data_IF_206478526697
#
_entry.id   IF_206478526697
#
_cell.length_a   1.000
_cell.length_b   1.000
_cell.length_c   1.000
_cell.angle_alpha   90.00
_cell.angle_beta   90.00
_cell.angle_gamma   90.00
#
_symmetry.space_group_name_H-M   'P 1'
#
loop_
_entity.id
_entity.type
_entity.pdbx_description
1 polymer ?
#
# COMPACT_ATOMS: atom_id res chain seq x y z
N UNK A 1 12.80 -51.11 10.80
CA UNK A 1 13.90 -51.05 11.54
C UNK A 1 14.52 -49.72 12.02
N UNK A 2 15.23 -49.71 13.50
CA UNK A 2 14.95 -49.21 14.38
C UNK A 2 16.47 -48.95 13.94
N UNK A 3 16.80 -47.17 14.52
CA UNK A 3 18.23 -46.81 14.71
C UNK A 3 17.79 -45.20 15.31
N UNK A 4 17.83 -46.15 17.31
CA UNK A 4 18.59 -44.49 17.94
C UNK A 4 19.71 -44.39 17.58
N UNK A 5 19.85 -43.35 18.01
CA UNK A 5 20.71 -42.41 18.44
C UNK A 5 20.80 -41.22 19.49
N UNK A 6 21.80 -41.43 20.34
CA UNK A 6 21.57 -40.83 21.59
C UNK A 6 23.05 -40.60 22.44
N UNK A 7 23.32 -39.67 23.39
CA UNK A 7 24.35 -39.42 24.25
C UNK A 7 25.79 -37.75 23.40
N UNK A 8 25.93 -37.16 24.19
CA UNK A 8 26.21 -37.46 25.72
C UNK A 8 26.18 -35.41 26.60
N UNK A 9 25.98 -35.92 27.53
CA UNK A 9 26.39 -34.79 28.54
C UNK A 9 27.61 -34.88 29.06
N UNK A 10 27.88 -33.59 29.39
CA UNK A 10 29.31 -32.96 30.20
C UNK A 10 29.62 -31.57 30.01
N UNK A 11 29.09 -30.36 31.43
CA UNK A 11 29.35 -30.69 33.02
C UNK A 11 30.43 -29.56 33.44
N UNK A 12 29.68 -28.89 34.52
CA UNK A 12 30.85 -27.74 35.01
C UNK A 12 31.33 -26.65 34.64
N UNK A 13 31.12 -25.46 35.49
CA UNK A 13 31.25 -25.28 36.92
C UNK A 13 31.69 -23.72 37.53
N UNK A 14 30.96 -23.05 38.33
CA UNK A 14 31.26 -21.74 38.50
C UNK A 14 30.49 -21.00 39.42
N UNK A 15 31.12 -20.48 40.68
CA UNK A 15 30.98 -20.29 41.84
C UNK A 15 30.38 -18.56 41.50
N UNK A 16 29.43 -18.37 42.97
CA UNK A 16 29.33 -16.75 43.26
C UNK A 16 30.43 -15.82 43.38
N UNK A 17 30.02 -14.71 43.29
CA UNK A 17 30.90 -13.51 43.87
C UNK A 17 30.08 -12.12 44.02
N UNK A 18 29.74 -11.58 44.95
CA UNK A 18 29.68 -10.17 45.88
C UNK A 18 28.54 -9.10 45.16
N UNK A 19 27.93 -8.92 45.86
CA UNK A 19 27.63 -7.71 46.27
C UNK A 19 28.14 -6.26 46.26
N UNK A 20 26.86 -5.71 45.94
CA UNK A 20 27.31 -3.97 45.42
C UNK A 20 25.97 -3.46 45.14
N UNK A 21 25.35 -3.32 46.49
CA UNK A 21 24.35 -2.70 46.26
C UNK A 21 24.65 -0.82 46.09
N UNK A 22 24.44 -0.45 45.07
CA UNK A 22 24.46 1.44 45.55
C UNK A 22 23.25 1.62 46.35
N UNK A 23 24.09 2.72 47.48
CA UNK A 23 23.19 3.57 48.13
C UNK A 23 21.92 4.18 47.80
N UNK A 24 21.18 4.18 47.49
CA UNK A 24 20.19 5.55 47.19
C UNK A 24 19.73 5.98 48.59
N UNK A 25 19.99 7.37 48.41
CA UNK A 25 19.89 8.22 49.82
C UNK A 25 18.21 8.69 50.09
N UNK A 26 17.25 8.18 51.13
CA UNK A 26 16.17 8.05 50.75
C UNK A 26 15.58 9.28 50.82
N UNK A 27 14.55 9.47 49.98
CA UNK A 27 13.75 10.91 49.14
C UNK A 27 12.48 10.28 49.71
N UNK A 28 12.32 11.13 51.01
CA UNK A 28 10.82 11.09 51.56
C UNK A 28 9.80 10.84 50.67
N UNK A 29 9.17 9.38 50.35
CA UNK A 29 8.28 9.18 49.58
C UNK A 29 7.09 9.35 50.12
N UNK A 30 6.29 10.60 49.88
CA UNK A 30 5.42 11.07 49.63
C UNK A 30 4.76 10.51 48.75
N UNK A 31 3.39 9.94 49.56
CA UNK A 31 2.30 8.99 48.58
C UNK A 31 1.68 10.15 47.29
N UNK A 32 1.73 9.50 45.85
CA UNK A 32 0.66 9.71 45.08
C UNK A 32 -0.37 10.00 45.56
N UNK A 33 -1.48 11.14 45.50
CA UNK A 33 -2.90 11.11 45.84
C UNK A 33 -3.44 10.81 43.91
N UNK A 34 -4.85 10.59 44.46
CA UNK A 34 -5.37 9.96 43.08
C UNK A 34 -5.43 11.50 41.59
N UNK A 35 -4.65 11.55 40.60
CA UNK A 35 -5.35 11.90 39.67
C UNK A 35 -5.75 13.36 39.55
N UNK A 36 -4.65 13.64 39.71
CA UNK A 36 -4.57 15.34 39.23
C UNK A 36 -4.13 15.54 37.58
N UNK A 37 -4.57 15.75 37.07
CA UNK A 37 -4.41 15.54 35.51
C UNK A 37 -3.66 16.84 35.36
N UNK A 38 -1.82 16.17 35.01
CA UNK A 38 -1.25 16.74 35.12
C UNK A 38 -1.40 17.99 33.54
N UNK A 39 -1.53 18.98 34.03
CA UNK A 39 -1.93 20.20 32.97
C UNK A 39 -0.72 20.40 32.08
N UNK A 40 0.26 19.87 32.24
CA UNK A 40 1.33 20.37 30.93
C UNK A 40 1.81 18.80 30.08
N UNK A 41 0.77 17.78 30.32
CA UNK A 41 1.51 16.43 29.10
C UNK A 41 0.44 17.16 28.07
N UNK A 42 1.53 16.90 26.66
CA UNK A 42 1.17 17.34 25.29
C UNK A 42 1.45 16.22 24.18
N UNK A 43 0.80 16.07 23.22
CA UNK A 43 0.83 15.51 22.42
C UNK A 43 1.53 16.20 20.28
N UNK A 44 0.78 17.37 20.78
CA UNK A 44 1.38 18.14 19.34
C UNK A 44 1.43 19.26 20.05
N UNK A 45 2.76 20.44 19.32
CA UNK A 45 2.88 21.68 19.58
C UNK A 45 2.16 22.55 19.83
N UNK A 46 0.70 22.59 19.90
CA UNK A 46 -0.43 23.37 19.66
C UNK A 46 -1.05 23.00 21.29
N UNK A 47 -0.27 22.14 21.82
CA UNK A 47 -1.17 21.57 23.27
C UNK A 47 -0.58 22.64 23.99
N UNK A 48 0.19 23.16 23.96
CA UNK A 48 1.09 24.02 24.77
C UNK A 48 0.86 25.69 25.23
N UNK A 49 1.21 26.31 26.21
CA UNK A 49 0.87 27.31 26.20
C UNK A 49 1.68 28.85 25.37
N UNK A 50 1.20 29.52 25.01
CA UNK A 50 2.14 30.49 24.32
C UNK A 50 3.64 30.90 24.64
N UNK A 51 4.93 30.40 23.74
CA UNK A 51 6.10 30.68 24.31
C UNK A 51 6.72 29.11 24.95
N UNK A 52 5.77 28.20 24.98
CA UNK A 52 6.27 26.49 25.40
C UNK A 52 6.50 25.80 24.00
N UNK A 53 7.33 24.89 24.17
CA UNK A 53 7.69 23.67 23.07
C UNK A 53 7.29 22.22 24.20
N UNK A 54 6.54 21.97 22.95
CA UNK A 54 5.95 20.51 23.39
C UNK A 54 7.10 19.59 22.86
N UNK A 55 7.83 18.72 23.85
CA UNK A 55 9.22 18.07 23.95
C UNK A 55 9.14 16.72 23.93
N UNK A 56 9.92 16.23 23.51
CA UNK A 56 10.04 14.32 22.84
C UNK A 56 9.53 13.51 24.20
N UNK A 57 10.16 14.27 25.59
CA UNK A 57 9.09 13.31 26.33
C UNK A 57 7.52 13.34 26.40
N UNK A 58 6.76 14.35 25.94
CA UNK A 58 4.88 14.10 25.86
C UNK A 58 4.99 15.47 26.91
N UNK A 59 5.64 16.00 27.16
CA UNK A 59 5.45 17.37 28.00
C UNK A 59 5.87 18.80 27.45
N UNK A 60 5.01 19.99 28.18
CA UNK A 60 5.29 21.34 27.48
C UNK A 60 6.45 21.75 28.22
N UNK A 61 7.75 22.12 27.58
CA UNK A 61 8.66 23.24 28.45
C UNK A 61 8.83 24.24 28.08
N UNK A 62 9.74 25.45 28.66
CA UNK A 62 9.72 26.62 28.32
C UNK A 62 11.01 26.97 27.31
N UNK A 63 11.93 25.85 27.28
CA UNK A 63 12.98 25.42 26.04
C UNK A 63 12.31 25.24 24.66
N UNK A 64 13.37 26.00 23.65
CA UNK A 64 12.92 25.67 22.07
C UNK A 64 13.19 24.04 21.97
N UNK A 65 12.82 23.30 20.73
CA UNK A 65 13.00 21.93 20.68
C UNK A 65 14.20 21.51 20.39
N UNK A 66 15.03 22.59 20.16
CA UNK A 66 16.86 22.53 19.93
C UNK A 66 17.37 21.62 21.45
N UNK A 67 16.66 21.73 22.56
CA UNK A 67 17.20 21.44 23.76
C UNK A 67 16.10 19.88 24.13
N UNK A 68 14.88 20.42 23.98
CA UNK A 68 14.05 19.28 24.47
C UNK A 68 13.48 18.43 23.51
N UNK A 69 13.85 18.52 22.38
CA UNK A 69 13.13 17.66 21.26
C UNK A 69 11.92 18.33 20.85
N UNK A 70 11.43 17.13 19.77
CA UNK A 70 10.05 17.04 19.23
C UNK A 70 9.55 16.06 19.30
N UNK A 71 8.18 15.93 19.60
CA UNK A 71 7.25 14.73 19.52
C UNK A 71 7.20 13.97 18.41
N UNK A 72 7.13 12.55 18.58
CA UNK A 72 6.99 11.50 17.02
C UNK A 72 6.61 12.23 15.83
N UNK A 73 6.99 12.51 14.73
CA UNK A 73 6.62 12.96 13.76
C UNK A 73 6.30 14.85 13.26
N UNK A 74 7.40 15.42 14.59
CA UNK A 74 7.39 17.01 14.05
C UNK A 74 9.44 16.55 14.23
N UNK A 75 9.54 17.60 13.46
CA UNK A 75 11.33 18.28 13.36
C UNK A 75 11.33 19.92 14.04
N UNK A 76 12.48 19.69 14.55
CA UNK A 76 12.95 21.31 15.31
C UNK A 76 13.46 21.94 14.04
N UNK A 77 12.67 23.42 13.96
CA UNK A 77 12.98 24.14 13.32
C UNK A 77 12.87 25.80 13.70
N UNK A 78 14.42 26.59 13.55
CA UNK A 78 14.08 27.89 13.87
C UNK A 78 13.20 28.65 13.03
N UNK A 79 12.23 29.03 13.49
CA UNK A 79 11.29 30.36 13.07
C UNK A 79 11.26 31.23 13.89
N UNK A 80 11.20 32.90 13.07
CA UNK A 80 11.37 33.91 14.22
C UNK A 80 12.19 34.12 15.18
N UNK A 81 12.94 33.48 15.16
CA UNK A 81 14.36 33.53 16.11
C UNK A 81 14.45 32.04 17.14
N UNK A 82 13.55 31.41 17.15
CA UNK A 82 13.21 30.07 18.54
C UNK A 82 12.86 28.72 17.47
N UNK A 83 13.50 28.30 18.17
CA UNK A 83 13.77 26.46 17.98
C UNK A 83 12.18 26.11 18.40
N UNK A 84 11.31 26.00 17.28
CA UNK A 84 10.07 25.52 17.16
C UNK A 84 9.64 23.99 16.48
N UNK A 85 9.26 22.84 17.26
CA UNK A 85 8.43 21.78 16.76
C UNK A 85 7.55 22.14 15.60
N UNK A 86 8.00 22.26 14.47
CA UNK A 86 7.20 21.96 13.24
C UNK A 86 7.15 20.92 12.61
N UNK A 87 5.59 20.40 11.79
CA UNK A 87 5.89 19.44 11.54
C UNK A 87 6.68 19.60 10.33
N UNK A 88 7.36 18.04 9.98
CA UNK A 88 8.39 17.93 8.85
C UNK A 88 7.89 18.58 7.58
N UNK A 89 9.05 19.21 7.12
CA UNK A 89 8.05 19.45 5.10
C UNK A 89 7.71 17.97 5.15
N UNK A 90 6.52 17.76 4.85
CA UNK A 90 5.96 17.22 3.82
C UNK A 90 4.83 16.12 4.66
N UNK A 91 4.34 15.91 6.01
CA UNK A 91 3.25 14.74 6.33
C UNK A 91 2.30 15.81 6.94
N UNK A 92 0.95 16.26 6.67
CA UNK A 92 -0.07 16.10 7.44
C UNK A 92 -1.50 16.73 6.68
N UNK A 93 -2.37 16.06 7.17
CA UNK A 93 -3.56 16.16 6.13
C UNK A 93 -4.70 17.84 6.54
N UNK A 94 -5.12 18.34 6.06
CA UNK A 94 -6.15 19.53 6.15
C UNK A 94 -6.03 20.70 5.56
N UNK A 95 -6.42 21.19 4.82
CA UNK A 95 -7.08 22.57 4.38
C UNK A 95 -5.32 23.73 4.61
N UNK A 96 -4.56 23.65 5.08
CA UNK A 96 -3.18 24.77 5.38
C UNK A 96 -2.25 24.69 3.64
N UNK A 97 -2.43 26.32 3.19
CA UNK A 97 -1.81 26.13 2.15
C UNK A 97 -0.14 26.54 2.19
N UNK A 98 0.37 25.93 3.20
CA UNK A 98 2.06 26.07 3.50
C UNK A 98 2.16 24.53 3.00
N UNK A 99 1.71 23.20 2.59
CA UNK A 99 2.26 22.07 2.38
C UNK A 99 3.10 22.28 0.65
N UNK A 100 4.41 21.70 0.98
CA UNK A 100 4.97 20.94 -0.70
C UNK A 100 3.19 20.33 -1.56
N UNK A 101 3.40 20.97 -2.88
CA UNK A 101 2.21 20.35 -3.48
C UNK A 101 3.03 19.12 -3.52
N UNK A 102 1.61 18.09 -3.33
CA UNK A 102 2.05 16.76 -3.32
C UNK A 102 1.67 16.86 -5.05
N UNK A 103 3.16 16.28 -5.63
CA UNK A 103 2.57 16.16 -7.23
C UNK A 103 2.54 15.32 -7.82
N UNK A 104 1.82 14.56 -7.46
CA UNK A 104 0.83 13.25 -8.20
C UNK A 104 -0.52 12.99 -8.11
N UNK A 105 -1.45 12.91 -7.89
CA UNK A 105 -3.05 12.51 -8.31
C UNK A 105 -3.71 12.20 -6.54
N UNK A 106 -4.78 12.38 -6.09
CA UNK A 106 -5.74 12.13 -5.51
C UNK A 106 -6.74 11.17 -5.15
N UNK A 107 -7.05 11.56 -7.37
CA UNK A 107 -8.78 10.87 -7.45
C UNK A 107 -8.11 11.04 -9.15
N UNK A 108 -9.09 10.42 -9.90
CA UNK A 108 -9.07 10.06 -11.33
C UNK A 108 -9.58 11.49 -11.96
N UNK A 109 -10.15 12.30 -11.56
CA UNK A 109 -10.61 13.80 -12.13
C UNK A 109 -9.18 14.36 -12.28
N UNK A 110 -8.38 14.11 -11.20
CA UNK A 110 -6.73 15.12 -11.58
C UNK A 110 -6.07 14.32 -12.41
N UNK A 111 -6.19 13.60 -13.12
CA UNK A 111 -5.35 12.83 -14.26
C UNK A 111 -5.93 13.72 -16.28
N UNK A 112 -7.11 14.40 -16.29
CA UNK A 112 -7.36 14.52 -17.29
C UNK A 112 -6.35 15.18 -18.12
N UNK A 113 -4.98 15.32 -18.09
CA UNK A 113 -4.18 15.53 -18.73
C UNK A 113 -2.92 14.48 -19.20
N UNK A 114 -3.45 13.42 -18.93
CA UNK A 114 -2.84 12.09 -18.88
C UNK A 114 -3.79 11.32 -20.01
N UNK A 115 -5.07 12.00 -20.28
CA UNK A 115 -6.04 11.39 -21.52
C UNK A 115 -7.21 10.82 -21.23
N UNK A 116 -8.06 10.42 -21.46
CA UNK A 116 -9.49 9.87 -21.24
C UNK A 116 -9.40 8.57 -20.88
N UNK A 117 -10.21 8.78 -19.72
CA UNK A 117 -9.58 7.90 -19.14
C UNK A 117 -8.89 7.09 -18.45
N UNK A 118 -8.16 7.96 -18.10
CA UNK A 118 -6.83 8.02 -16.74
C UNK A 118 -7.63 7.79 -16.03
N UNK A 119 -6.57 6.92 -14.97
CA UNK A 119 -6.66 6.65 -13.48
C UNK A 119 -5.91 7.79 -12.69
N UNK A 120 -6.01 7.82 -11.48
CA UNK A 120 -4.74 7.80 -10.41
C UNK A 120 -4.79 6.41 -9.45
N UNK A 121 -3.76 5.99 -9.76
CA UNK A 121 -3.12 4.76 -9.27
C UNK A 121 -2.06 5.23 -8.56
N UNK A 122 -2.21 4.33 -6.94
CA UNK A 122 -1.15 5.34 -5.98
C UNK A 122 -1.04 6.69 -5.95
N UNK A 123 -1.64 7.62 -6.46
CA UNK A 123 -0.80 8.67 -6.45
C UNK A 123 -0.44 9.29 -7.96
N UNK A 124 -0.14 8.16 -8.78
CA UNK A 124 0.18 8.29 -10.03
C UNK A 124 -0.97 8.25 -11.68
N UNK A 125 -0.79 9.60 -12.30
CA UNK A 125 -1.77 9.70 -13.33
C UNK A 125 -0.89 8.44 -14.24
N UNK A 126 -1.87 7.35 -14.35
CA UNK A 126 -2.02 6.40 -15.48
C UNK A 126 -2.99 6.02 -16.67
N UNK A 127 -2.65 6.63 -18.07
CA UNK A 127 -2.96 6.50 -19.48
C UNK A 127 -4.34 5.13 -19.05
N UNK A 128 -4.98 5.16 -19.81
CA UNK A 128 -6.30 4.09 -19.75
C UNK A 128 -5.32 2.65 -20.52
N UNK A 129 -4.17 3.13 -21.50
CA UNK A 129 -3.68 1.56 -22.49
C UNK A 129 -2.44 1.33 -21.03
N UNK A 130 -2.29 1.71 -20.23
CA UNK A 130 -1.46 1.47 -19.26
C UNK A 130 -1.69 0.60 -17.76
N UNK A 131 -3.11 1.30 -17.77
CA UNK A 131 -3.92 0.42 -16.53
C UNK A 131 -3.71 -1.09 -16.64
N UNK A 132 -3.76 -2.31 -15.79
CA UNK A 132 -4.14 -3.11 -15.86
C UNK A 132 -5.12 -4.00 -16.84
N UNK A 133 -5.22 -5.14 -17.31
CA UNK A 133 -6.45 -5.48 -18.05
C UNK A 133 -6.93 -6.96 -17.19
N UNK A 134 -6.14 -7.89 -16.63
CA UNK A 134 -5.70 -8.79 -15.86
C UNK A 134 -5.16 -8.77 -14.43
N UNK A 135 -4.97 -10.04 -13.91
CA UNK A 135 -4.84 -10.31 -12.45
C UNK A 135 -3.41 -10.60 -12.88
N UNK A 136 -2.74 -11.08 -14.05
CA UNK A 136 -1.12 -10.92 -14.48
C UNK A 136 -0.57 -10.21 -14.31
N UNK A 137 -0.92 -8.73 -14.70
CA UNK A 137 -0.05 -7.08 -14.20
C UNK A 137 -0.25 -6.99 -13.30
N UNK A 138 -1.15 -7.84 -12.28
CA UNK A 138 -0.92 -7.50 -10.78
C UNK A 138 -0.06 -8.58 -10.00
N UNK A 139 0.00 -7.44 -8.51
CA UNK A 139 1.05 -8.20 -7.96
C UNK A 139 0.74 -9.33 -6.95
N UNK A 140 1.16 -10.56 -6.91
CA UNK A 140 0.18 -11.89 -6.22
C UNK A 140 -0.46 -11.72 -5.52
N UNK A 141 -1.75 -11.84 -5.47
CA UNK A 141 -2.92 -12.28 -4.71
C UNK A 141 -3.74 -10.90 -4.85
N UNK A 142 -3.64 -10.21 -6.35
CA UNK A 142 -4.07 -8.85 -6.40
C UNK A 142 -4.97 -9.36 -7.70
N UNK A 143 -5.97 -8.80 -8.20
CA UNK A 143 -6.97 -8.84 -9.56
C UNK A 143 -7.17 -7.59 -10.42
N UNK A 144 -7.31 -7.56 -11.28
CA UNK A 144 -7.71 -6.70 -12.05
C UNK A 144 -9.16 -5.65 -12.54
N UNK A 145 -9.03 -4.95 -11.40
CA UNK A 145 -10.59 -4.14 -11.13
C UNK A 145 -10.47 -2.80 -11.83
N UNK A 146 -11.34 -2.66 -13.11
CA UNK A 146 -11.71 -1.67 -13.68
C UNK A 146 -10.11 -0.88 -14.12
N UNK A 147 -9.30 -1.18 -14.55
CA UNK A 147 -8.25 -1.36 -14.32
C UNK A 147 -6.77 -0.84 -13.70
N UNK A 148 -7.38 -0.99 -12.16
CA UNK A 148 -6.58 -1.01 -11.15
C UNK A 148 -6.45 -2.42 -10.57
N UNK A 149 -5.14 -2.55 -9.73
CA UNK A 149 -4.73 -3.66 -9.37
C UNK A 149 -5.16 -3.62 -7.75
N UNK A 150 -6.42 -4.27 -7.78
CA UNK A 150 -6.91 -4.64 -6.50
C UNK A 150 -6.44 -5.72 -5.73
N UNK A 151 -6.45 -5.17 -3.86
CA UNK A 151 -6.32 -6.97 -3.56
C UNK A 151 -7.41 -7.44 -3.23
N UNK A 152 -7.29 -9.21 -3.82
CA UNK A 152 -8.11 -10.17 -3.58
C UNK A 152 -8.54 -10.22 -1.73
N UNK A 153 -10.11 -10.67 -1.86
CA UNK A 153 -10.15 -11.04 -0.34
C UNK A 153 -11.18 -11.85 -0.42
N UNK A 154 -11.62 -12.60 1.04
CA UNK A 154 -12.64 -13.31 0.80
C UNK A 154 -12.79 -13.59 2.47
N UNK A 155 -14.17 -14.11 3.08
CA UNK A 155 -14.02 -14.73 4.67
C UNK A 155 -13.21 -14.51 5.42
N UNK A 156 -12.03 -15.05 4.48
CA UNK A 156 -10.15 -15.72 5.76
C UNK A 156 -9.63 -15.07 4.58
N UNK A 157 -9.23 -13.84 4.04
CA UNK A 157 -8.81 -12.84 3.90
C UNK A 157 -9.55 -11.74 4.05
N UNK A 158 -9.18 -10.89 5.00
CA UNK A 158 -9.24 -9.26 5.03
C UNK A 158 -8.57 -8.26 4.20
N UNK A 159 -9.52 -7.49 3.53
CA UNK A 159 -8.35 -6.28 2.79
C UNK A 159 -7.97 -5.51 3.73
N UNK A 160 -7.09 -4.18 3.76
CA UNK A 160 -6.76 -3.72 4.13
C UNK A 160 -7.20 -2.82 4.36
N UNK A 161 -6.56 -1.97 6.21
CA UNK A 161 -7.42 -0.91 6.38
C UNK A 161 -7.67 0.54 5.85
N UNK A 162 -8.93 0.86 6.01
CA UNK A 162 -9.60 1.58 4.56
C UNK A 162 -10.35 1.24 3.99
N UNK A 163 -10.44 -0.44 3.83
CA UNK A 163 -11.14 -1.21 2.32
C UNK A 163 -11.85 -1.94 3.16
N UNK A 164 -13.03 -2.82 2.61
CA UNK A 164 -13.87 -3.70 3.13
C UNK A 164 -14.14 -4.60 1.83
N UNK A 165 -13.99 -5.56 1.81
CA UNK A 165 -14.70 -6.75 1.22
C UNK A 165 -15.99 -6.75 0.21
N UNK A 166 -16.50 -6.70 -1.18
CA UNK A 166 -17.04 -7.14 -1.58
C UNK A 166 -17.14 -9.03 -1.57
N UNK A 167 -17.43 -9.47 -0.94
CA UNK A 167 -17.71 -11.01 -0.76
C UNK A 167 -18.30 -11.37 -2.32
N UNK A 168 -19.36 -10.51 -2.69
CA UNK A 168 -19.75 -11.13 -3.97
C UNK A 168 -19.11 -11.43 -5.19
N UNK A 169 -17.68 -10.38 -4.93
CA UNK A 169 -16.76 -9.82 -6.39
C UNK A 169 -15.50 -10.75 -5.76
N UNK A 170 -15.26 -10.86 -4.51
CA UNK A 170 -13.79 -11.60 -4.11
C UNK A 170 -12.77 -10.26 -3.90
N UNK A 171 -13.27 -8.73 -3.74
CA UNK A 171 -12.22 -7.53 -3.84
C UNK A 171 -12.41 -6.53 -3.25
N UNK A 172 -11.56 -6.07 -3.05
CA UNK A 172 -11.67 -5.11 -1.76
C UNK A 172 -11.78 -3.37 -2.40
N UNK A 173 -12.46 -3.38 -2.70
CA UNK A 173 -13.34 -2.18 -3.64
C UNK A 173 -14.56 -1.50 -2.50
N UNK A 174 -14.74 -2.33 -1.41
CA UNK A 174 -16.06 -1.07 -0.70
C UNK A 174 -15.28 -0.35 0.19
N UNK A 175 -15.62 1.11 0.46
CA UNK A 175 -15.36 2.14 1.51
C UNK A 175 -15.93 1.94 2.66
N UNK A 176 -15.63 1.58 3.88
CA UNK A 176 -16.49 1.42 5.21
C UNK A 176 -16.34 2.77 5.48
N UNK A 177 -15.77 3.95 5.25
CA UNK A 177 -15.41 5.19 6.01
C UNK A 177 -14.91 6.29 4.75
N UNK A 178 -15.93 6.85 4.23
CA UNK A 178 -15.44 7.46 3.40
C UNK A 178 -14.79 8.67 3.93
N UNK A 179 -14.45 9.33 3.46
CA UNK A 179 -14.17 11.09 4.04
C UNK A 179 -13.20 11.78 3.35
N UNK A 180 -13.59 13.15 3.07
CA UNK A 180 -13.11 14.40 2.53
C UNK A 180 -11.90 14.98 2.98
N UNK A 181 -11.45 14.62 4.72
CA UNK A 181 -10.65 15.37 5.05
C UNK A 181 -10.01 14.01 6.21
N UNK A 182 -9.21 14.09 6.62
CA UNK A 182 -7.98 13.56 7.68
C UNK A 182 -9.32 13.72 9.13
N UNK A 183 -9.66 14.87 9.16
CA UNK A 183 -10.49 15.07 10.62
C UNK A 183 -11.39 14.16 10.69
N UNK A 184 -11.76 13.38 9.42
CA UNK A 184 -12.85 12.45 9.60
C UNK A 184 -12.49 10.70 10.00
N UNK A 185 -11.27 10.91 9.88
CA UNK A 185 -10.99 9.42 9.66
C UNK A 185 -9.75 9.47 11.79
N UNK A 186 -10.84 8.52 12.22
CA UNK A 186 -10.11 8.18 13.94
C UNK A 186 -9.02 7.70 13.45
N UNK A 187 -8.56 7.59 15.12
CA UNK A 187 -7.69 6.69 15.27
C UNK A 187 -5.92 6.58 14.53
N UNK A 188 -5.71 8.39 14.40
CA UNK A 188 -4.56 8.37 13.36
C UNK A 188 -4.19 8.11 12.06
N UNK A 189 -5.37 7.89 11.43
CA UNK A 189 -5.59 7.58 10.23
C UNK A 189 -5.75 8.97 9.36
N UNK A 190 -5.28 8.94 7.95
CA UNK A 190 -5.45 10.03 6.82
C UNK A 190 -6.32 9.68 6.25
N UNK A 191 -6.64 10.46 5.47
CA UNK A 191 -7.27 10.79 4.56
C UNK A 191 -7.21 10.40 3.08
N UNK A 192 -6.80 10.03 2.15
CA UNK A 192 -6.56 9.31 0.99
C UNK A 192 -7.38 8.75 -0.20
N UNK A 193 -7.67 9.37 -0.94
CA UNK A 193 -8.60 8.78 -1.95
C UNK A 193 -10.00 8.45 -1.28
N UNK A 194 -10.37 9.08 -0.84
CA UNK A 194 -11.98 9.75 0.28
C UNK A 194 -11.78 7.81 1.03
N UNK A 195 -10.78 7.35 0.99
CA UNK A 195 -10.50 5.87 2.25
C UNK A 195 -9.68 7.17 3.71
N UNK A 196 -10.09 5.86 4.47
CA UNK A 196 -9.18 6.68 5.62
C UNK A 196 -8.33 5.32 6.36
N UNK A 197 -7.25 5.48 5.34
CA UNK A 197 -5.63 4.50 6.15
C UNK A 197 -5.27 5.19 6.53
N UNK A 198 -4.19 4.29 7.49
CA UNK A 198 -2.74 4.28 8.14
C UNK A 198 -2.27 5.41 7.53
N UNK A 199 -1.38 6.12 8.87
CA UNK A 199 -0.37 7.32 8.55
C UNK A 199 0.54 6.38 8.03
N UNK A 200 1.90 6.89 6.78
CA UNK A 200 3.00 6.65 6.50
C UNK A 200 3.98 6.56 7.80
N UNK A 201 4.76 5.35 7.77
CA UNK A 201 5.92 5.24 8.55
C UNK A 201 6.68 6.37 8.08
N UNK A 202 8.08 6.66 9.20
CA UNK A 202 9.08 7.39 9.04
C UNK A 202 9.84 6.97 7.57
N UNK A 203 9.97 8.49 6.84
CA UNK A 203 10.64 7.72 5.28
C UNK A 203 9.69 7.52 3.74
N UNK A 204 8.60 7.35 4.26
CA UNK A 204 7.51 7.09 3.74
C UNK A 204 7.07 5.64 3.33
N UNK A 205 7.19 4.42 4.66
CA UNK A 205 7.22 3.22 4.13
C UNK A 205 6.04 3.06 5.12
N UNK A 206 5.83 1.73 4.17
CA UNK A 206 4.21 1.59 4.43
C UNK A 206 4.51 -0.31 4.96
N UNK A 207 3.45 -0.98 5.58
CA UNK A 207 3.77 -2.43 6.10
C UNK A 207 2.55 -3.08 4.62
N UNK A 208 2.64 -4.40 4.76
CA UNK A 208 1.87 -5.20 3.93
C UNK A 208 2.11 -4.82 2.42
N UNK A 209 2.87 -4.11 1.95
CA UNK A 209 2.73 -4.45 0.32
C UNK A 209 2.61 -2.87 -0.25
N UNK A 210 1.42 -2.20 1.17
CA UNK A 210 1.23 -0.72 0.28
C UNK A 210 1.92 0.10 0.16
N UNK A 211 1.71 1.16 -0.25
CA UNK A 211 2.64 2.64 -0.61
C UNK A 211 2.13 3.01 -0.35
N UNK A 212 3.28 4.40 -0.02
CA UNK A 212 2.52 5.66 0.51
C UNK A 212 2.31 6.52 -0.32
N UNK A 213 0.94 7.31 -0.56
CA UNK A 213 0.62 7.88 -1.29
C UNK A 213 -0.10 9.27 0.04
N UNK A 214 0.09 10.37 -0.28
CA UNK A 214 -0.08 11.21 0.10
C UNK A 214 -0.18 11.50 1.97
N UNK A 215 0.86 10.57 2.35
CA UNK A 215 0.98 10.51 3.78
C UNK A 215 0.11 9.36 4.50
N UNK A 216 -0.62 8.74 3.44
CA UNK A 216 -1.71 7.24 3.86
C UNK A 216 -1.02 6.11 3.21
N UNK A 217 -1.25 4.97 3.95
CA UNK A 217 -0.51 3.56 3.18
C UNK A 217 -2.02 3.25 2.41
N UNK A 218 -1.78 3.07 0.93
CA UNK A 218 -2.68 2.84 0.47
C UNK A 218 -2.20 1.53 -0.39
N UNK A 219 -2.84 0.59 -0.87
CA UNK A 219 -2.62 -0.71 -1.92
C UNK A 219 -2.14 -0.18 -3.05
N UNK A 220 -1.00 -0.62 -3.78
CA UNK A 220 -0.26 -0.88 -4.48
C UNK A 220 -1.27 -0.99 -5.71
N UNK A 221 -1.79 -0.05 -6.50
CA UNK A 221 -2.97 -0.18 -7.55
C UNK A 221 -2.50 -0.21 -8.99
N UNK A 222 -0.86 0.08 -9.31
CA UNK A 222 -0.26 -0.01 -10.07
C UNK A 222 -0.04 -0.84 -10.92
N UNK A 223 -0.02 -1.45 -12.71
CA UNK A 223 0.58 -2.49 -12.76
C UNK A 223 1.78 -2.93 -13.32
N UNK A 224 2.67 -3.82 -13.11
CA UNK A 224 3.82 -4.31 -13.58
C UNK A 224 3.86 -5.12 -14.90
N UNK A 225 4.56 -4.43 -16.02
CA UNK A 225 4.31 -4.82 -17.09
C UNK A 225 5.98 -5.68 -17.29
N UNK A 226 5.56 -6.78 -18.17
CA UNK A 226 6.92 -7.61 -18.72
C UNK A 226 7.35 -7.58 -19.60
N UNK A 227 6.11 -6.69 -20.65
CA UNK A 227 7.02 -6.58 -22.10
C UNK A 227 6.48 -5.37 -22.42
N UNK A 228 6.61 -4.80 -23.62
CA UNK A 228 6.48 -3.73 -24.35
C UNK A 228 5.58 -3.42 -25.63
N UNK A 229 6.29 -4.52 -26.35
CA UNK A 229 5.28 -4.72 -27.73
C UNK A 229 4.00 -5.69 -27.92
N UNK A 230 3.00 -5.69 -27.90
CA UNK A 230 1.95 -6.04 -28.30
C UNK A 230 2.05 -7.09 -29.70
N UNK A 231 1.83 -8.45 -28.97
CA UNK A 231 1.85 -9.23 -30.38
C UNK A 231 3.53 -9.93 -30.59
N UNK A 232 4.59 -9.25 -29.76
CA UNK A 232 5.82 -9.26 -30.03
C UNK A 232 6.43 -11.05 -29.28
N UNK A 233 6.46 -12.10 -29.94
CA UNK A 233 7.22 -13.11 -29.53
C UNK A 233 8.21 -13.20 -28.59
N UNK A 234 8.21 -13.82 -27.78
CA UNK A 234 9.73 -13.84 -26.83
C UNK A 234 10.59 -14.38 -27.12
N UNK A 235 11.83 -14.09 -26.97
CA UNK A 235 13.03 -14.42 -27.47
C UNK A 235 13.96 -14.67 -26.02
N UNK A 236 12.91 -14.43 -24.71
CA UNK A 236 13.69 -14.78 -23.43
C UNK A 236 15.12 -13.42 -23.13
N UNK A 237 15.14 -12.40 -23.87
CA UNK A 237 15.90 -11.03 -23.45
C UNK A 237 15.02 -10.38 -22.71
N UNK A 238 15.64 -9.40 -22.10
CA UNK A 238 15.11 -8.52 -21.29
C UNK A 238 14.59 -7.49 -21.78
N UNK A 239 12.87 -7.66 -21.11
CA UNK A 239 11.76 -6.68 -21.79
C UNK A 239 10.86 -7.05 -22.29
N UNK A 240 11.26 -8.82 -22.54
CA UNK A 240 10.82 -9.51 -23.32
C UNK A 240 10.33 -10.63 -23.13
N UNK A 241 9.08 -11.80 -23.39
CA UNK A 241 8.45 -12.47 -22.97
C UNK A 241 9.88 -13.84 -23.39
N UNK A 242 9.67 -14.58 -22.46
CA UNK A 242 10.21 -15.94 -22.45
C UNK A 242 9.97 -16.71 -24.00
N UNK A 243 10.96 -17.55 -24.55
CA UNK A 243 10.83 -18.14 -25.37
C UNK A 243 9.44 -19.19 -25.53
N UNK A 244 8.44 -18.88 -26.78
CA UNK A 244 7.02 -19.63 -27.08
C UNK A 244 5.89 -18.99 -26.22
N UNK A 245 6.81 -17.79 -25.83
CA UNK A 245 5.39 -16.54 -25.11
C UNK A 245 5.18 -15.77 -25.79
N UNK A 246 4.09 -15.07 -26.03
CA UNK A 246 3.58 -13.82 -26.71
C UNK A 246 3.54 -12.28 -25.74
N UNK A 247 4.00 -11.18 -26.23
CA UNK A 247 2.87 -10.46 -25.27
C UNK A 247 2.07 -9.76 -25.50
N UNK A 248 0.84 -9.31 -24.46
CA UNK A 248 -0.46 -9.06 -25.02
C UNK A 248 -0.64 -8.25 -23.58
N UNK A 249 -1.36 -6.82 -23.82
CA UNK A 249 -1.38 -5.78 -22.97
C UNK A 249 0.19 -6.14 -21.82
N UNK A 250 1.18 -5.89 -22.61
CA UNK A 250 2.02 -5.57 -21.71
C UNK A 250 2.48 -6.73 -20.81
N UNK A 251 1.62 -7.99 -20.84
CA UNK A 251 2.27 -9.21 -20.08
C UNK A 251 2.28 -10.11 -20.74
N UNK A 252 3.09 -11.45 -20.19
CA UNK A 252 3.59 -12.47 -21.11
C UNK A 252 2.69 -13.61 -20.97
N UNK A 253 2.11 -14.20 -21.86
CA UNK A 253 1.13 -15.39 -21.98
C UNK A 253 1.79 -16.34 -22.61
N UNK A 254 1.80 -17.61 -22.45
CA UNK A 254 2.30 -18.75 -23.57
C UNK A 254 1.25 -18.92 -24.54
N UNK A 255 1.64 -19.41 -26.01
CA UNK A 255 1.21 -19.18 -26.59
C UNK A 255 0.26 -20.40 -27.25
N UNK A 256 -0.75 -21.01 -28.04
CA UNK A 256 -1.26 -22.01 -27.75
C UNK A 256 -1.74 -21.93 -29.31
N UNK A 257 -1.96 -23.17 -29.52
CA UNK A 257 -2.38 -23.88 -31.30
C UNK A 257 -3.81 -23.93 -30.81
N UNK A 258 -5.16 -23.28 -31.16
CA UNK A 258 -6.69 -23.54 -31.04
C UNK A 258 -6.81 -25.08 -31.28
N UNK A 259 -6.38 -25.75 -32.43
CA UNK A 259 -6.67 -27.27 -32.86
C UNK A 259 -6.03 -28.35 -31.77
N UNK A 260 -5.17 -27.66 -30.57
CA UNK A 260 -4.43 -28.79 -30.06
C UNK A 260 -5.17 -28.83 -28.77
N UNK A 261 -5.65 -29.78 -28.05
CA UNK A 261 -6.33 -30.13 -26.63
C UNK A 261 -4.96 -29.57 -25.75
N UNK A 262 -4.06 -29.80 -26.51
CA UNK A 262 -2.83 -30.00 -25.08
C UNK A 262 -2.18 -28.82 -25.17
N UNK A 263 -2.20 -27.43 -25.76
CA UNK A 263 -1.57 -26.57 -25.78
C UNK A 263 -1.24 -26.13 -24.57
N UNK A 264 -1.98 -26.00 -23.69
CA UNK A 264 -1.89 -25.65 -22.21
C UNK A 264 -2.48 -26.40 -20.96
N UNK A 265 -2.23 -27.78 -21.48
CA UNK A 265 -2.87 -28.65 -20.20
C UNK A 265 -1.83 -28.52 -19.08
N UNK A 266 -0.36 -27.82 -19.12
CA UNK A 266 0.91 -28.10 -18.23
C UNK A 266 0.42 -26.70 -17.48
N UNK A 267 -0.14 -25.46 -18.55
CA UNK A 267 -0.21 -24.07 -17.46
C UNK A 267 -0.91 -24.41 -16.30
N UNK A 268 -0.70 -24.88 -15.50
CA UNK A 268 -1.48 -24.96 -14.30
C UNK A 268 -2.83 -24.11 -14.24
N UNK A 269 -2.99 -22.96 -13.79
CA UNK A 269 -3.78 -21.81 -13.57
C UNK A 269 -4.39 -21.29 -14.85
N UNK A 270 -3.72 -21.21 -16.23
CA UNK A 270 -4.38 -20.98 -17.45
C UNK A 270 -4.11 -22.32 -18.63
N UNK A 271 -4.91 -22.85 -18.39
CA UNK A 271 -5.24 -24.49 -19.02
C UNK A 271 -6.38 -24.18 -19.80
N UNK A 272 -6.79 -23.64 -20.94
CA UNK A 272 -7.14 -23.24 -21.70
C UNK A 272 -6.68 -22.06 -22.86
N UNK A 273 -7.00 -23.03 -23.96
CA UNK A 273 -6.38 -21.69 -24.94
C UNK A 273 -7.59 -21.19 -25.28
N UNK A 274 -7.04 -19.10 -25.20
CA UNK A 274 -7.82 -18.31 -25.19
C UNK A 274 -7.48 -17.75 -26.63
N UNK A 275 -8.60 -16.78 -27.93
CA UNK A 275 -8.19 -15.83 -28.92
C UNK A 275 -8.25 -14.30 -27.99
N UNK A 276 -7.37 -13.50 -28.42
CA UNK A 276 -7.82 -12.63 -27.41
C UNK A 276 -6.78 -11.04 -28.43
N UNK A 277 -8.18 -10.72 -28.85
CA UNK A 277 -8.01 -9.24 -29.36
C UNK A 277 -7.38 -8.06 -29.52
N UNK A 278 -5.77 -7.68 -29.11
CA UNK A 278 -5.22 -6.29 -29.26
C UNK A 278 -5.15 -5.69 -30.15
N UNK A 279 -4.65 -4.71 -30.03
CA UNK A 279 -4.18 -3.15 -31.00
C UNK A 279 -3.21 -3.86 -31.93
N UNK A 280 -2.87 -4.89 -31.82
CA UNK A 280 -1.78 -5.53 -32.94
C UNK A 280 -2.70 -7.01 -33.51
N UNK A 281 -3.96 -7.36 -33.53
CA UNK A 281 -4.63 -8.17 -33.68
C UNK A 281 -4.76 -9.49 -32.89
N UNK A 282 -5.38 -10.20 -33.30
CA UNK A 282 -5.90 -11.82 -32.52
C UNK A 282 -4.78 -12.22 -32.35
N UNK A 283 -4.57 -13.07 -30.92
CA UNK A 283 -3.94 -13.96 -30.34
C UNK A 283 -4.62 -15.13 -29.86
N UNK A 284 -3.64 -16.61 -30.21
CA UNK A 284 -4.15 -17.42 -29.26
C UNK A 284 -2.88 -17.82 -27.93
N UNK A 285 -3.71 -17.61 -26.85
CA UNK A 285 -2.82 -17.56 -25.65
C UNK A 285 -3.24 -18.51 -24.69
N UNK A 286 -2.24 -19.12 -23.65
CA UNK A 286 -3.24 -19.77 -22.66
C UNK A 286 -3.62 -18.82 -21.77
N UNK A 287 -4.48 -19.09 -21.02
CA UNK A 287 -5.60 -18.47 -19.97
C UNK A 287 -6.79 -19.23 -19.09
N UNK A 288 -7.82 -18.46 -18.76
CA UNK A 288 -8.02 -19.36 -17.68
C UNK A 288 -9.49 -18.93 -18.01
N UNK A 289 -10.81 -19.24 -17.19
CA UNK A 289 -12.46 -19.34 -16.96
C UNK A 289 -11.85 -18.02 -16.00
N UNK A 290 -11.29 -17.56 -15.45
CA UNK A 290 -10.85 -16.78 -14.24
C UNK A 290 -9.84 -15.44 -14.78
N UNK A 291 -9.36 -14.86 -16.43
CA UNK A 291 -8.61 -14.37 -16.56
C UNK A 291 -8.72 -13.97 -18.26
N UNK A 292 -8.16 -13.04 -18.50
CA UNK A 292 -7.87 -12.75 -20.26
C UNK A 292 -9.90 -12.88 -20.90
N UNK A 293 -10.58 -11.74 -19.87
CA UNK A 293 -11.94 -12.07 -20.17
C UNK A 293 -11.91 -10.86 -21.54
N UNK A 294 -13.15 -11.16 -22.13
CA UNK A 294 -13.80 -9.91 -23.50
C UNK A 294 -14.61 -9.57 -23.21
N UNK A 295 -15.62 -9.25 -22.25
CA UNK A 295 -16.77 -9.00 -21.70
C UNK A 295 -16.41 -7.38 -21.58
N UNK A 296 -15.36 -7.12 -20.86
CA UNK A 296 -15.18 -5.92 -20.51
C UNK A 296 -13.55 -5.41 -20.61
N UNK A 297 -12.40 -4.33 -21.05
CA UNK A 297 -11.61 -3.48 -20.84
C UNK A 297 -11.29 -1.97 -21.46
N UNK A 298 -10.33 -1.89 -20.07
CA UNK A 298 -10.35 -0.85 -19.75
C UNK A 298 -9.71 0.23 -21.02
N UNK A 299 -8.63 -0.23 -21.58
CA UNK A 299 -7.99 0.05 -22.41
C UNK A 299 -8.53 0.22 -23.48
N UNK A 300 -9.20 -0.79 -24.15
CA UNK A 300 -10.11 -0.30 -24.89
C UNK A 300 -11.59 0.80 -24.98
N UNK A 301 -11.77 1.06 -23.68
CA UNK A 301 -12.79 1.90 -23.71
C UNK A 301 -14.09 1.25 -23.38
N UNK A 302 -14.30 -0.19 -23.59
CA UNK A 302 -15.40 -1.23 -23.27
C UNK A 302 -15.35 -1.62 -21.40
N UNK A 303 -16.77 -0.98 -21.08
CA UNK A 303 -16.81 -0.95 -19.70
C UNK A 303 -17.96 -2.16 -19.99
N UNK A 304 -18.44 -2.60 -18.17
CA UNK A 304 -19.52 -3.58 -18.14
C UNK A 304 -21.00 -2.43 -18.33
N UNK A 305 -21.91 -3.07 -18.33
CA UNK A 305 -23.15 -2.79 -18.16
C UNK A 305 -23.94 -3.02 -16.25
N UNK A 306 -24.70 -2.23 -16.80
CA UNK A 306 -25.34 -2.16 -15.37
C UNK A 306 -24.60 -1.94 -14.37
N UNK A 307 -24.76 -2.33 -12.98
CA UNK A 307 -23.53 -2.28 -11.68
C UNK A 307 -22.95 -3.36 -11.76
N UNK A 308 -22.46 -4.39 -12.89
CA UNK A 308 -21.35 -4.94 -13.10
C UNK A 308 -19.96 -4.00 -13.15
N UNK A 309 -19.16 -4.62 -12.72
CA UNK A 309 -17.74 -4.06 -12.89
C UNK A 309 -16.39 -5.17 -13.56
N UNK A 310 -15.39 -4.93 -14.07
CA UNK A 310 -14.53 -5.31 -14.73
C UNK A 310 -14.09 -5.57 -13.86
N UNK A 311 -13.81 -7.29 -13.84
CA UNK A 311 -12.93 -7.84 -13.47
C UNK A 311 -11.83 -9.30 -14.44
N UNK A 312 -10.44 -8.87 -14.33
CA UNK A 312 -9.69 -9.12 -15.14
C UNK A 312 -10.47 -9.79 -16.93
N UNK A 313 -11.13 -8.78 -17.31
CA UNK A 313 -11.87 -8.87 -18.47
C UNK A 313 -13.11 -9.00 -18.69
N UNK A 314 -13.61 -9.64 -17.43
CA UNK A 314 -15.08 -10.49 -16.93
C UNK A 314 -16.10 -9.17 -16.60
N UNK A 315 -17.27 -9.08 -16.72
CA UNK A 315 -18.87 -7.95 -15.92
C UNK A 315 -18.59 -9.20 -14.82
N UNK A 316 -18.64 -8.74 -13.80
CA UNK A 316 -18.86 -9.05 -12.50
C UNK A 316 -19.80 -8.31 -10.80
#
# INVERSE_FOLDING_TARGET
MKRLFSVALFGFGGAAMLAGCPIYSERTYTDPDPYVPSTNACKTPASCANGTTCGADGYCHSNGCDVVGCPGGFQCQVLGGRAECVVPSGLDAGTDSSRPPFSGCRRDSECADAGTGAKCLSGVCTAAADQCSDATQCRSGQLCVDGSCTPACSASKACPTGYACDLNKGVCTQNPAPCTSGQLCGGGNTCVEDHCVPQCGAGGTCTGGLVCVDNGCVPDERPVFSCVTDGELGDGSSGKCASGSICLRRSCYIACDPLSSDACKNADAFNQCKNVTTSSGPHDVCGSASNLGTECDVAASKPCSGTLICIDGFCR
#
